data_IF_329443501830
#
_entry.id   IF_329443501830
#
_cell.length_a   1.000
_cell.length_b   1.000
_cell.length_c   1.000
_cell.angle_alpha   90.00
_cell.angle_beta   90.00
_cell.angle_gamma   90.00
#
_symmetry.space_group_name_H-M   'P 1'
#
loop_
_entity.id
_entity.type
_entity.pdbx_description
1 polymer ?
#
# COMPACT_ATOMS: atom_id res chain seq x y z
N UNK A 1 59.58 44.94 -24.26
CA UNK A 1 58.74 44.49 -23.09
C UNK A 1 58.02 43.06 -23.43
N UNK A 2 59.06 42.02 -22.45
CA UNK A 2 58.70 40.69 -21.98
C UNK A 2 57.41 40.92 -20.68
N UNK A 3 56.30 40.97 -21.01
CA UNK A 3 54.96 40.77 -20.14
C UNK A 3 55.46 39.60 -19.34
N UNK A 4 55.87 39.70 -18.02
CA UNK A 4 55.84 39.08 -17.49
C UNK A 4 54.38 38.06 -16.68
N UNK A 5 54.00 36.99 -17.44
CA UNK A 5 52.99 36.48 -16.74
C UNK A 5 53.18 36.24 -15.71
N UNK A 6 52.08 37.05 -14.40
CA UNK A 6 52.95 36.67 -13.19
C UNK A 6 51.49 35.15 -13.08
N UNK A 7 52.13 34.73 -12.09
CA UNK A 7 51.76 33.09 -11.07
C UNK A 7 50.09 33.87 -10.48
N UNK A 8 49.51 35.12 -10.65
CA UNK A 8 48.35 35.41 -10.20
C UNK A 8 47.11 34.66 -10.12
N UNK A 9 47.00 33.82 -11.20
CA UNK A 9 45.59 32.93 -11.62
C UNK A 9 45.53 31.56 -10.55
N UNK A 10 47.04 31.07 -10.96
CA UNK A 10 46.97 29.69 -10.19
C UNK A 10 46.90 29.54 -8.68
N UNK A 11 47.37 30.57 -7.80
CA UNK A 11 47.32 30.70 -6.59
C UNK A 11 46.02 30.88 -5.47
N UNK A 12 45.40 31.45 -6.00
CA UNK A 12 42.87 31.16 -5.51
C UNK A 12 43.25 29.78 -5.87
N UNK A 13 43.39 29.34 -7.64
CA UNK A 13 42.61 28.02 -7.58
C UNK A 13 43.36 26.79 -6.60
N UNK A 14 44.58 27.17 -6.43
CA UNK A 14 45.40 26.14 -5.41
C UNK A 14 44.69 26.29 -4.14
N UNK A 15 44.02 27.30 -3.52
CA UNK A 15 43.61 27.57 -2.38
C UNK A 15 42.32 27.17 -2.14
N UNK A 16 42.04 27.17 -3.56
CA UNK A 16 40.03 26.95 -3.48
C UNK A 16 40.23 25.26 -3.84
N UNK A 17 41.00 24.74 -4.30
CA UNK A 17 41.16 23.52 -4.37
C UNK A 17 41.56 22.53 -2.87
N UNK A 18 42.54 23.23 -2.53
CA UNK A 18 42.61 23.10 -0.69
C UNK A 18 41.82 23.04 0.36
N UNK A 19 40.50 23.92 0.19
CA UNK A 19 39.49 24.50 0.74
C UNK A 19 38.51 22.79 0.67
N UNK A 20 38.51 22.83 -1.08
CA UNK A 20 37.56 21.95 -0.89
C UNK A 20 37.87 20.63 -1.01
N UNK A 21 39.00 20.16 -1.14
CA UNK A 21 39.53 18.78 -0.07
C UNK A 21 39.70 18.85 1.22
N UNK A 22 39.85 19.76 1.72
CA UNK A 22 39.34 19.76 3.84
C UNK A 22 38.11 19.70 3.80
N UNK A 23 36.95 20.54 2.92
CA UNK A 23 35.58 19.88 2.85
C UNK A 23 34.92 18.62 2.65
N UNK A 24 35.83 17.85 1.75
CA UNK A 24 35.31 16.01 1.26
C UNK A 24 36.07 15.90 2.65
N UNK A 25 37.43 15.77 3.32
CA UNK A 25 37.82 15.29 3.86
C UNK A 25 36.85 15.33 5.22
N UNK A 26 36.82 16.06 5.72
CA UNK A 26 35.80 16.45 6.90
C UNK A 26 34.76 15.78 6.67
N UNK A 27 34.05 15.85 5.42
CA UNK A 27 32.33 15.09 4.92
C UNK A 27 32.53 13.96 5.25
N UNK A 28 34.12 12.97 4.70
CA UNK A 28 34.16 11.76 5.17
C UNK A 28 34.68 11.33 6.58
N UNK A 29 34.99 12.01 7.64
CA UNK A 29 35.33 12.02 8.48
C UNK A 29 34.17 12.45 9.96
N UNK A 30 33.32 13.22 9.79
CA UNK A 30 32.41 13.43 10.74
C UNK A 30 31.23 13.02 10.48
N UNK A 31 30.78 12.35 9.48
CA UNK A 31 29.43 12.07 8.50
C UNK A 31 29.62 10.83 8.46
N UNK A 32 30.24 9.66 9.54
CA UNK A 32 29.91 8.60 9.54
C UNK A 32 28.84 7.79 10.36
N UNK A 33 28.16 7.00 9.88
CA UNK A 33 26.88 6.26 10.27
C UNK A 33 26.85 5.74 11.48
N UNK A 34 26.84 6.15 12.59
CA UNK A 34 26.71 5.18 13.75
C UNK A 34 25.47 4.53 14.56
N UNK A 35 24.65 4.86 14.39
CA UNK A 35 23.22 4.70 14.33
C UNK A 35 21.97 3.91 13.41
N UNK A 36 21.64 2.92 13.40
CA UNK A 36 20.54 2.78 11.80
C UNK A 36 19.11 2.39 13.09
N UNK A 37 18.07 3.03 13.23
CA UNK A 37 17.33 3.33 13.94
C UNK A 37 15.83 2.61 13.33
N UNK A 38 15.04 1.75 13.10
CA UNK A 38 13.67 1.52 12.28
C UNK A 38 12.40 2.09 13.35
N UNK A 39 11.35 2.88 12.90
CA UNK A 39 10.49 3.45 13.24
C UNK A 39 8.96 3.08 13.18
N UNK A 40 8.34 2.59 13.48
CA UNK A 40 7.02 2.60 12.77
C UNK A 40 6.63 1.25 13.65
N UNK A 41 5.37 1.13 13.45
CA UNK A 41 4.71 -0.26 13.91
C UNK A 41 4.24 -1.14 12.57
N UNK A 42 4.86 -2.57 12.41
CA UNK A 42 4.60 -3.18 11.49
C UNK A 42 4.61 -4.59 12.45
N UNK A 43 4.35 -5.97 11.66
CA UNK A 43 4.62 -7.06 11.83
C UNK A 43 5.83 -7.80 11.78
N UNK A 44 6.66 -6.61 11.10
CA UNK A 44 8.69 -7.35 11.29
C UNK A 44 8.77 -6.30 12.33
N UNK A 45 10.22 -7.16 12.59
CA UNK A 45 10.73 -6.39 14.03
C UNK A 45 11.87 -5.70 13.16
N UNK A 46 11.88 -4.66 14.42
CA UNK A 46 12.98 -3.22 14.19
C UNK A 46 14.60 -3.97 13.24
N UNK A 47 14.68 -4.67 14.24
CA UNK A 47 16.38 -5.32 13.86
C UNK A 47 16.42 -6.35 12.55
N UNK A 48 15.34 -6.87 12.00
CA UNK A 48 14.74 -7.14 10.42
C UNK A 48 14.84 -6.45 9.34
N UNK A 49 14.30 -4.88 9.62
CA UNK A 49 14.26 -3.86 9.07
C UNK A 49 15.28 -3.33 8.73
N UNK A 50 15.77 -3.14 9.76
CA UNK A 50 17.49 -2.76 10.15
C UNK A 50 18.43 -3.58 9.26
N UNK A 51 18.80 -4.89 9.45
CA UNK A 51 19.55 -5.50 8.50
C UNK A 51 19.30 -6.26 7.30
N UNK A 52 17.96 -5.65 6.90
CA UNK A 52 16.97 -5.59 5.30
C UNK A 52 17.60 -4.58 4.78
N UNK A 53 18.15 -3.14 5.34
CA UNK A 53 18.23 -1.64 4.36
C UNK A 53 19.88 -1.99 4.39
N UNK A 54 20.84 -3.08 4.79
CA UNK A 54 21.77 -3.41 4.50
C UNK A 54 22.85 -2.18 4.43
N UNK A 55 22.66 -1.16 5.71
CA UNK A 55 23.37 -0.07 5.81
C UNK A 55 24.56 -0.47 6.77
N UNK A 56 25.71 -0.32 6.87
CA UNK A 56 26.67 -0.66 7.28
C UNK A 56 27.20 0.51 8.71
N UNK A 57 27.19 0.25 9.96
CA UNK A 57 27.60 1.28 10.38
C UNK A 57 29.29 2.00 10.08
N UNK A 58 29.70 2.86 9.76
CA UNK A 58 30.92 3.23 9.12
C UNK A 58 30.80 3.88 8.30
N UNK A 59 29.50 3.77 7.37
CA UNK A 59 29.85 4.25 6.07
C UNK A 59 29.37 5.66 6.39
N UNK A 60 29.54 6.22 5.13
CA UNK A 60 29.54 7.27 4.83
C UNK A 60 27.83 7.70 4.83
N UNK A 61 27.12 8.65 5.69
CA UNK A 61 26.05 9.11 5.88
C UNK A 61 25.55 9.99 4.50
N UNK A 62 26.42 10.85 3.73
CA UNK A 62 25.93 11.52 3.10
C UNK A 62 25.79 10.74 1.55
N UNK A 63 27.02 9.71 1.60
CA UNK A 63 26.63 8.39 0.11
C UNK A 63 25.64 7.37 0.24
N UNK A 64 25.08 7.11 1.19
CA UNK A 64 23.97 6.13 1.40
C UNK A 64 23.00 6.24 0.19
N UNK A 65 22.92 4.85 -0.94
CA UNK A 65 22.34 4.63 -1.69
C UNK A 65 20.55 4.54 -0.99
N UNK A 66 19.96 5.34 -0.73
CA UNK A 66 18.18 5.00 -0.07
C UNK A 66 17.55 3.97 -0.44
N UNK A 67 17.50 4.38 -2.37
CA UNK A 67 16.98 3.51 -2.98
C UNK A 67 17.33 2.55 -2.66
N UNK A 68 18.22 2.05 -2.85
CA UNK A 68 18.39 0.74 -3.19
C UNK A 68 18.43 -0.29 -1.55
N UNK A 69 18.74 0.69 -0.57
CA UNK A 69 18.04 0.46 1.27
C UNK A 69 16.68 0.23 0.95
N UNK A 70 15.92 1.27 0.46
CA UNK A 70 14.29 0.91 0.26
C UNK A 70 14.28 -0.61 -0.37
N UNK A 71 14.59 -0.54 -1.56
CA UNK A 71 14.19 -1.83 -2.20
C UNK A 71 14.16 -3.08 -1.31
N UNK A 72 15.63 -3.09 -0.86
CA UNK A 72 16.00 -4.28 -0.20
C UNK A 72 15.23 -4.22 1.23
N UNK A 73 14.83 -3.51 1.66
CA UNK A 73 13.57 -3.69 2.89
C UNK A 73 12.39 -4.18 2.51
N UNK A 74 11.63 -3.28 1.03
CA UNK A 74 10.38 -4.48 0.30
C UNK A 74 10.57 -5.81 0.22
N UNK A 75 11.82 -6.69 -0.31
CA UNK A 75 12.16 -7.31 -0.68
C UNK A 75 11.82 -8.70 0.46
N UNK A 76 11.20 -9.21 0.16
CA UNK A 76 10.44 -10.62 1.12
C UNK A 76 9.56 -9.85 1.88
N UNK A 77 9.52 -8.46 2.02
CA UNK A 77 7.88 -7.78 2.71
C UNK A 77 6.94 -7.14 2.44
N UNK A 78 6.02 -8.37 2.16
CA UNK A 78 4.67 -7.77 1.13
C UNK A 78 3.73 -7.27 1.91
N UNK A 79 4.26 -7.05 3.62
CA UNK A 79 2.79 -6.11 4.03
C UNK A 79 3.59 -4.92 4.63
N UNK A 80 4.53 -4.31 3.87
CA UNK A 80 4.88 -2.83 4.56
C UNK A 80 4.26 -2.42 3.07
N UNK A 81 3.84 -0.81 3.55
CA UNK A 81 3.19 0.04 2.70
C UNK A 81 4.07 1.26 1.80
N UNK A 82 4.33 1.71 3.23
CA UNK A 82 5.64 2.41 2.86
C UNK A 82 6.74 2.58 3.61
N UNK A 83 8.26 3.21 3.03
CA UNK A 83 9.18 2.76 3.18
C UNK A 83 10.11 3.68 3.32
N UNK A 84 10.56 4.78 4.22
CA UNK A 84 11.50 5.93 3.85
C UNK A 84 12.53 5.93 4.79
N UNK A 85 13.86 5.95 3.83
CA UNK A 85 15.16 6.48 4.54
C UNK A 85 15.46 7.58 4.62
N UNK A 86 15.47 8.33 6.20
CA UNK A 86 16.23 9.82 6.38
C UNK A 86 17.43 10.23 7.00
N UNK A 87 18.27 10.78 6.67
CA UNK A 87 19.43 10.77 7.37
C UNK A 87 19.09 12.09 8.49
N UNK A 88 19.42 11.47 9.59
CA UNK A 88 19.55 12.49 10.95
C UNK A 88 20.91 12.50 11.33
N UNK A 89 21.62 14.18 10.50
CA UNK A 89 22.80 14.68 11.08
C UNK A 89 23.17 14.85 12.57
N UNK A 90 24.41 14.12 13.01
CA UNK A 90 25.17 13.74 12.46
C UNK A 90 26.02 12.62 11.90
N UNK A 91 25.17 11.63 12.36
CA UNK A 91 25.70 10.03 12.19
C UNK A 91 24.24 8.78 12.47
N UNK A 92 23.05 9.73 12.01
CA UNK A 92 22.22 8.56 12.44
C UNK A 92 21.48 8.22 11.06
N UNK A 93 20.87 7.10 10.81
CA UNK A 93 19.72 6.61 10.13
C UNK A 93 18.64 6.52 10.27
N UNK A 94 17.40 7.08 9.86
CA UNK A 94 15.81 6.86 10.49
C UNK A 94 15.19 5.96 9.17
N UNK A 95 14.90 4.86 9.74
CA UNK A 95 13.99 4.46 8.46
C UNK A 95 12.47 4.31 8.89
N UNK A 96 11.58 4.91 8.62
CA UNK A 96 10.12 5.13 8.60
C UNK A 96 9.67 3.87 7.74
N UNK A 97 9.18 3.08 8.49
CA UNK A 97 7.97 1.70 7.79
C UNK A 97 6.51 2.39 8.26
N UNK A 98 5.65 1.75 7.77
CA UNK A 98 4.20 1.98 7.52
C UNK A 98 3.75 0.70 7.31
N UNK A 99 2.70 -0.21 7.85
CA UNK A 99 2.06 -1.49 7.51
C UNK A 99 0.76 -1.19 6.63
N UNK A 100 0.43 -2.38 5.66
CA UNK A 100 -0.27 -1.82 4.60
C UNK A 100 -1.63 -3.21 5.48
N UNK A 101 -2.66 -2.71 6.01
CA UNK A 101 -3.95 -3.82 6.21
C UNK A 101 -4.46 -4.72 4.92
N UNK A 102 -4.60 -6.17 5.02
CA UNK A 102 -5.60 -6.91 3.89
C UNK A 102 -7.11 -6.17 3.93
N UNK A 103 -7.72 -5.99 2.57
CA UNK A 103 -8.87 -5.21 2.31
C UNK A 103 -9.91 -6.38 1.79
N UNK A 104 -9.31 -7.33 1.14
CA UNK A 104 -9.68 -8.02 0.13
C UNK A 104 -9.57 -9.43 0.34
N UNK A 105 -9.87 -10.82 -0.11
CA UNK A 105 -9.55 -11.69 -0.48
C UNK A 105 -10.00 -12.11 -1.69
N UNK A 106 -9.15 -12.90 -2.63
CA UNK A 106 -9.27 -13.03 -4.11
C UNK A 106 -9.01 -14.96 -3.74
N UNK A 107 -10.13 -15.17 -4.90
CA UNK A 107 -9.86 -17.00 -4.52
C UNK A 107 -8.73 -17.07 -5.81
N UNK A 108 -8.38 -18.53 -5.11
CA UNK A 108 -7.03 -18.91 -6.38
C UNK A 108 -7.39 -20.48 -6.35
N UNK A 109 -6.43 -20.97 -6.83
CA UNK A 109 -6.06 -22.05 -7.05
C UNK A 109 -6.18 -23.32 -5.84
N UNK A 110 -6.72 -24.64 -5.55
CA UNK A 110 -6.28 -24.97 -4.93
C UNK A 110 -7.67 -24.82 -3.73
N UNK A 111 -8.54 -24.16 -3.53
CA UNK A 111 -9.28 -23.24 -2.05
C UNK A 111 -8.45 -22.30 -1.42
N UNK A 112 -7.43 -21.81 -2.04
CA UNK A 112 -6.36 -20.33 -1.34
C UNK A 112 -7.18 -19.32 -1.95
N UNK A 113 -6.42 -18.33 -1.02
CA UNK A 113 -6.76 -16.69 -1.23
C UNK A 113 -5.77 -16.04 -1.35
N UNK A 114 -5.60 -15.44 -2.31
CA UNK A 114 -4.86 -13.90 -2.03
C UNK A 114 -5.76 -12.93 -1.52
N UNK A 115 -4.69 -12.44 -0.39
CA UNK A 115 -4.92 -11.10 0.67
C UNK A 115 -4.58 -10.15 -0.24
N UNK A 116 -5.12 -9.47 -0.12
CA UNK A 116 -4.67 -7.79 -0.93
C UNK A 116 -5.28 -6.82 -0.37
N UNK A 117 -4.12 -5.39 0.05
CA UNK A 117 -5.05 -4.32 0.69
C UNK A 117 -5.97 -3.51 -0.31
N UNK A 118 -6.35 -2.70 0.34
CA UNK A 118 -6.70 -1.54 -0.37
C UNK A 118 -6.33 -0.88 -1.94
N UNK A 119 -5.23 -0.95 -2.03
CA UNK A 119 -4.61 -0.52 -2.89
C UNK A 119 -4.00 -1.66 -4.35
N UNK A 120 -4.26 -2.53 -4.18
CA UNK A 120 -4.39 -3.65 -4.90
C UNK A 120 -3.08 -4.45 -4.59
N UNK A 121 -2.38 -4.19 -3.74
CA UNK A 121 -0.68 -5.30 -3.32
C UNK A 121 -1.31 -6.18 -2.92
N UNK A 122 -0.66 -7.49 -3.82
CA UNK A 122 -0.91 -8.94 -3.17
C UNK A 122 -0.42 -8.91 -1.74
N UNK A 123 -0.58 -9.67 -0.53
CA UNK A 123 -0.05 -9.43 0.51
C UNK A 123 0.58 -11.46 0.71
N UNK A 124 -0.14 -12.17 0.54
CA UNK A 124 0.20 -13.82 0.90
C UNK A 124 -0.87 -14.73 0.57
N UNK A 125 0.06 -15.76 0.11
CA UNK A 125 -1.48 -16.95 0.04
C UNK A 125 -2.07 -17.69 1.13
N UNK A 126 -3.55 -17.44 1.14
CA UNK A 126 -3.13 -18.38 2.14
C UNK A 126 -4.92 -19.31 2.25
N UNK A 127 -5.09 -19.97 3.19
CA UNK A 127 -6.18 -21.54 3.35
C UNK A 127 -7.39 -19.93 3.45
N UNK A 128 -8.73 -20.90 2.83
CA UNK A 128 -9.59 -20.32 3.32
C UNK A 128 -10.24 -20.29 4.78
N UNK A 129 -9.03 -20.62 5.62
CA UNK A 129 -9.77 -20.42 6.96
C UNK A 129 -9.44 -19.43 7.76
N UNK A 130 -7.45 -19.12 7.14
CA UNK A 130 -7.04 -17.90 7.14
C UNK A 130 -7.51 -16.34 6.68
N UNK A 131 -8.05 -16.50 5.94
CA UNK A 131 -8.37 -15.28 5.60
C UNK A 131 -9.23 -14.15 6.66
N UNK A 132 -9.46 -14.75 7.30
CA UNK A 132 -9.60 -13.75 8.61
C UNK A 132 -11.03 -13.28 8.78
N UNK A 133 -12.21 -13.56 7.55
CA UNK A 133 -13.44 -12.72 7.76
C UNK A 133 -13.26 -11.80 6.55
N UNK A 134 -11.93 -11.17 5.80
CA UNK A 134 -11.88 -10.70 4.80
C UNK A 134 -12.82 -10.75 3.49
N UNK A 135 -13.78 -9.78 3.34
CA UNK A 135 -14.36 -8.98 1.70
C UNK A 135 -13.68 -10.47 1.08
N UNK A 136 -14.35 -11.36 0.45
CA UNK A 136 -14.09 -12.49 -0.25
C UNK A 136 -14.74 -11.65 -1.80
N UNK A 137 -13.98 -11.84 -2.77
CA UNK A 137 -14.27 -11.56 -4.00
C UNK A 137 -13.81 -12.22 -5.29
N UNK A 138 -15.09 -12.07 -5.92
CA UNK A 138 -15.19 -13.19 -6.96
C UNK A 138 -15.56 -12.56 -8.31
N UNK A 139 -15.19 -13.45 -9.65
CA UNK A 139 -15.30 -13.17 -10.92
C UNK A 139 -14.18 -12.42 -11.53
N UNK A 140 -13.24 -11.95 -10.52
CA UNK A 140 -11.55 -11.99 -11.80
C UNK A 140 -10.73 -12.91 -11.42
N UNK A 141 -10.01 -12.17 -12.37
CA UNK A 141 -8.65 -13.29 -12.63
C UNK A 141 -7.56 -12.96 -12.61
N UNK A 142 -6.47 -13.43 -11.79
CA UNK A 142 -5.50 -12.66 -11.60
C UNK A 142 -4.23 -13.00 -13.14
N UNK A 143 -3.65 -12.15 -13.37
CA UNK A 143 -2.31 -12.83 -14.08
C UNK A 143 -1.17 -12.80 -13.34
N UNK A 144 -0.46 -13.76 -13.40
CA UNK A 144 0.77 -14.00 -12.32
C UNK A 144 1.27 -13.53 -10.84
N UNK A 145 0.55 -13.90 -10.29
CA UNK A 145 -0.31 -13.65 -8.70
C UNK A 145 1.83 -13.64 -8.19
N UNK A 146 2.05 -12.51 -7.46
CA UNK A 146 3.25 -12.63 -6.73
C UNK A 146 3.15 -11.69 -5.32
N UNK A 147 3.53 -12.33 -4.57
CA UNK A 147 3.45 -11.57 -2.72
C UNK A 147 4.08 -10.30 -2.52
N UNK A 148 3.99 -8.97 -2.77
CA UNK A 148 4.55 -7.91 -2.62
C UNK A 148 4.19 -7.13 -3.76
N UNK A 149 3.86 -7.57 -4.91
CA UNK A 149 3.15 -7.48 -6.62
C UNK A 149 1.94 -6.81 -6.32
N UNK A 150 1.29 -5.65 -7.39
CA UNK A 150 0.42 -5.13 -7.56
C UNK A 150 -0.65 -6.00 -8.48
N UNK A 151 -2.02 -6.57 -8.04
CA UNK A 151 -2.82 -7.49 -8.51
C UNK A 151 -2.83 -6.98 -10.44
N UNK A 152 -2.59 -7.80 -11.16
CA UNK A 152 -2.70 -7.44 -12.38
C UNK A 152 -3.88 -8.61 -13.22
N UNK A 153 -4.85 -7.83 -13.18
CA UNK A 153 -6.03 -8.62 -13.63
C UNK A 153 -6.47 -8.92 -15.24
N UNK A 154 -7.08 -9.75 -15.81
CA UNK A 154 -6.97 -9.85 -17.39
C UNK A 154 -8.39 -8.92 -17.47
N UNK A 155 -9.62 -8.74 -16.71
CA UNK A 155 -10.36 -7.60 -16.73
C UNK A 155 -10.06 -6.46 -16.67
N UNK A 156 -9.86 -5.30 -17.34
CA UNK A 156 -9.70 -4.20 -16.54
C UNK A 156 -10.58 -3.28 -16.54
N UNK A 157 -11.86 -3.32 -16.73
CA UNK A 157 -13.11 -3.19 -16.50
C UNK A 157 -13.71 -3.55 -15.13
N UNK A 158 -14.00 -4.74 -14.96
CA UNK A 158 -13.75 -5.38 -13.31
C UNK A 158 -13.50 -5.01 -12.51
N UNK A 159 -11.18 -4.90 -12.52
CA UNK A 159 -10.72 -4.23 -11.79
C UNK A 159 -10.95 -3.10 -11.36
N UNK A 160 -11.69 -2.16 -12.43
CA UNK A 160 -11.89 -0.58 -12.06
C UNK A 160 -13.27 -0.63 -11.43
N UNK A 161 -14.07 -1.11 -11.46
CA UNK A 161 -15.68 -1.59 -10.52
C UNK A 161 -14.88 -2.24 -9.39
N UNK A 162 -13.78 -3.09 -9.03
CA UNK A 162 -13.59 -3.30 -7.97
C UNK A 162 -12.78 -2.47 -6.78
N UNK A 163 -11.76 -1.64 -7.70
CA UNK A 163 -11.09 -0.68 -6.55
C UNK A 163 -11.84 0.59 -6.38
N UNK A 164 -13.39 0.75 -7.36
CA UNK A 164 -13.73 1.71 -7.08
C UNK A 164 -15.42 1.86 -6.07
N UNK A 165 -15.80 -0.04 -5.82
CA UNK A 165 -15.85 -0.63 -4.71
C UNK A 165 -15.34 -0.39 -3.10
N UNK A 166 -13.93 -0.92 -3.60
CA UNK A 166 -13.20 -1.25 -1.95
C UNK A 166 -13.15 0.13 -1.76
N UNK A 167 -12.77 1.26 -2.95
CA UNK A 167 -12.75 2.27 -2.06
C UNK A 167 -13.53 3.67 -1.49
N UNK A 168 -15.06 3.16 -2.14
CA UNK A 168 -16.21 3.71 -1.39
C UNK A 168 -16.64 3.29 -0.16
N UNK A 169 -16.41 1.79 -0.29
CA UNK A 169 -16.98 1.04 1.15
C UNK A 169 -16.31 1.53 2.45
N UNK A 170 -14.41 1.63 1.95
CA UNK A 170 -13.99 2.30 3.01
C UNK A 170 -14.04 3.62 3.90
N UNK A 171 -14.31 4.22 2.85
CA UNK A 171 -14.23 5.94 2.57
C UNK A 171 -15.25 6.24 3.08
N UNK A 172 -16.85 5.14 3.34
CA UNK A 172 -18.04 5.04 4.00
C UNK A 172 -18.05 4.21 5.17
N UNK A 173 -16.71 3.39 5.34
CA UNK A 173 -17.00 2.63 7.08
C UNK A 173 -17.83 1.60 6.84
N UNK A 174 -17.57 0.71 5.94
CA UNK A 174 -18.44 -0.19 5.82
C UNK A 174 -18.21 -1.75 5.00
N UNK A 175 -16.55 -1.61 4.66
CA UNK A 175 -16.09 -2.59 4.16
C UNK A 175 -15.73 -3.67 4.90
N UNK A 176 -15.74 -3.55 6.36
CA UNK A 176 -15.62 -4.69 7.19
C UNK A 176 -17.13 -5.56 7.74
N UNK A 177 -17.97 -4.87 6.97
CA UNK A 177 -19.87 -5.32 6.82
C UNK A 177 -19.61 -5.87 5.89
N UNK A 178 -18.69 -6.11 4.75
CA UNK A 178 -18.90 -6.60 3.32
C UNK A 178 -18.19 -7.95 3.38
N UNK A 179 -19.17 -9.03 3.64
CA UNK A 179 -18.51 -10.45 2.95
C UNK A 179 -18.13 -11.28 1.99
N UNK A 180 -19.02 -10.36 1.03
CA UNK A 180 -18.34 -10.89 -0.70
C UNK A 180 -18.94 -9.95 -1.46
N UNK A 181 -18.17 -9.73 -2.44
CA UNK A 181 -18.36 -9.14 -3.86
C UNK A 181 -18.33 -9.83 -4.86
N UNK A 182 -19.27 -10.12 -5.67
CA UNK A 182 -19.53 -10.87 -6.87
C UNK A 182 -19.20 -9.80 -7.79
N UNK A 183 -18.47 -9.47 -9.15
CA UNK A 183 -17.83 -9.59 -9.73
C UNK A 183 -18.34 -10.19 -11.25
N UNK A 184 -18.79 -11.34 -11.23
CA UNK A 184 -19.09 -12.27 -13.04
C UNK A 184 -19.23 -11.52 -13.41
N UNK A 185 -20.24 -10.55 -13.27
CA UNK A 185 -20.82 -9.52 -14.88
C UNK A 185 -20.92 -7.89 -13.88
N UNK A 186 -20.18 -7.46 -14.48
CA UNK A 186 -20.15 -5.90 -14.72
C UNK A 186 -21.13 -4.92 -14.59
N UNK A 187 -22.43 -5.11 -15.06
CA UNK A 187 -23.70 -4.68 -14.92
C UNK A 187 -24.80 -5.33 -13.75
N UNK A 188 -24.29 -6.17 -13.07
CA UNK A 188 -25.22 -6.63 -12.22
C UNK A 188 -24.17 -7.31 -11.01
N UNK A 189 -23.58 -6.50 -10.35
CA UNK A 189 -22.01 -6.59 -9.32
C UNK A 189 -23.40 -6.71 -7.75
N UNK A 190 -23.30 -7.80 -7.46
CA UNK A 190 -24.14 -8.14 -6.33
C UNK A 190 -22.69 -7.71 -4.76
N UNK A 191 -23.33 -7.12 -3.52
CA UNK A 191 -22.45 -7.55 -2.33
C UNK A 191 -23.21 -8.50 -0.98
N UNK A 192 -22.73 -9.19 -0.90
CA UNK A 192 -23.38 -9.87 0.45
C UNK A 192 -22.87 -8.91 2.04
N UNK A 193 -24.06 -8.32 2.56
CA UNK A 193 -23.47 -7.13 3.56
C UNK A 193 -24.06 -7.94 4.65
N UNK A 194 -23.12 -7.76 5.37
CA UNK A 194 -23.37 -9.09 7.07
C UNK A 194 -23.64 -10.09 6.31
N UNK A 195 -24.69 -11.03 7.44
CA UNK A 195 -25.10 -12.38 7.13
C UNK A 195 -26.29 -12.01 6.62
N UNK A 196 -26.85 -11.11 6.59
CA UNK A 196 -28.28 -10.59 6.50
C UNK A 196 -28.56 -10.12 4.84
N UNK A 197 -27.82 -9.78 4.50
CA UNK A 197 -28.62 -8.64 2.98
C UNK A 197 -28.10 -9.18 1.87
N UNK A 198 -28.54 -9.58 1.06
CA UNK A 198 -27.90 -9.69 -0.60
C UNK A 198 -28.03 -8.19 -1.30
N UNK A 199 -26.99 -7.17 -1.32
CA UNK A 199 -27.52 -5.98 -2.19
C UNK A 199 -26.93 -6.08 -3.42
N UNK A 200 -27.91 -5.69 -4.34
CA UNK A 200 -27.81 -6.07 -5.68
C UNK A 200 -27.79 -4.31 -7.00
N UNK A 201 -26.58 -4.34 -6.66
CA UNK A 201 -25.83 -2.96 -6.82
C UNK A 201 -26.07 -2.28 -8.46
N UNK A 202 -25.82 -3.58 -9.32
CA UNK A 202 -26.25 -3.35 -10.78
C UNK A 202 -24.93 -2.91 -11.23
N UNK A 203 -24.40 -1.61 -11.49
CA UNK A 203 -23.32 -1.07 -11.64
C UNK A 203 -22.89 -0.21 -10.63
N UNK A 204 -21.52 0.33 -10.98
CA UNK A 204 -20.61 1.32 -9.93
C UNK A 204 -21.28 2.69 -10.53
N UNK A 205 -21.88 3.08 -11.57
CA UNK A 205 -22.25 4.19 -11.23
C UNK A 205 -23.22 4.90 -9.90
N UNK A 206 -23.00 6.20 -9.17
CA UNK A 206 -23.17 7.09 -8.07
C UNK A 206 -23.19 5.96 -7.24
N UNK A 207 -22.19 5.18 -7.01
CA UNK A 207 -21.73 4.23 -5.92
C UNK A 207 -22.10 4.87 -4.35
N UNK A 208 -21.27 5.83 -3.99
CA UNK A 208 -21.59 6.57 -3.28
C UNK A 208 -22.87 6.94 -2.77
N UNK A 209 -23.85 7.32 -3.27
CA UNK A 209 -25.65 7.53 -3.18
C UNK A 209 -26.15 6.21 -2.86
N UNK A 210 -25.38 5.31 -3.54
CA UNK A 210 -26.15 3.30 -3.28
C UNK A 210 -25.86 3.26 -1.83
N UNK A 211 -24.23 3.30 -1.69
CA UNK A 211 -24.07 3.08 -0.32
C UNK A 211 -24.70 3.89 0.38
N UNK A 212 -24.93 5.50 0.80
CA UNK A 212 -25.70 6.06 1.76
C UNK A 212 -27.25 5.61 1.67
N UNK A 213 -27.82 5.44 0.73
CA UNK A 213 -28.97 4.53 0.37
C UNK A 213 -29.24 2.75 1.48
N UNK A 214 -27.91 2.19 1.28
CA UNK A 214 -27.43 0.90 1.80
C UNK A 214 -27.55 1.30 3.52
N UNK A 215 -26.54 2.02 3.71
CA UNK A 215 -27.07 2.38 5.26
C UNK A 215 -28.27 3.11 5.84
N UNK A 216 -28.52 3.50 5.00
CA UNK A 216 -30.39 3.88 5.31
C UNK A 216 -30.90 3.74 5.57
N UNK A 217 -31.10 2.31 4.74
CA UNK A 217 -32.01 1.20 4.92
C UNK A 217 -32.19 0.29 5.45
N UNK A 218 -30.78 -0.36 6.45
CA UNK A 218 -30.42 -1.53 7.34
C UNK A 218 -30.69 -0.03 8.83
N UNK A 219 -30.25 0.97 8.72
CA UNK A 219 -30.88 1.81 9.90
C UNK A 219 -32.02 1.43 10.38
N UNK A 220 -33.25 1.46 9.31
CA UNK A 220 -34.31 1.15 9.64
C UNK A 220 -35.02 -0.29 9.71
N UNK A 221 -34.06 -1.21 9.46
CA UNK A 221 -34.67 -2.31 9.64
C UNK A 221 -34.27 -3.54 10.82
N UNK A 222 -35.34 -3.40 11.32
CA UNK A 222 -34.99 -5.00 12.92
C UNK A 222 -33.62 -5.36 12.71
N UNK A 223 -33.19 -5.77 13.78
CA UNK A 223 -32.18 -6.85 13.98
C UNK A 223 -32.39 -8.25 13.02
N UNK A 224 -33.57 -8.82 12.86
CA UNK A 224 -34.03 -10.33 12.95
C UNK A 224 -34.36 -9.98 10.90
N UNK A 225 -34.23 -8.79 10.39
CA UNK A 225 -34.70 -8.77 8.96
C UNK A 225 -33.77 -9.31 8.33
N UNK A 226 -33.94 -10.27 7.55
CA UNK A 226 -33.15 -10.44 5.98
C UNK A 226 -33.67 -10.39 4.94
N UNK A 227 -32.83 -10.29 4.03
CA UNK A 227 -33.67 -9.92 2.34
C UNK A 227 -32.79 -9.65 1.60
N UNK A 228 -32.79 -9.12 0.31
CA UNK A 228 -32.29 -8.22 -0.49
C UNK A 228 -33.10 -6.97 -0.59
N UNK A 229 -31.82 -6.15 -0.90
CA UNK A 229 -31.80 -4.45 -0.98
C UNK A 229 -31.24 -4.23 -2.32
N UNK A 230 -32.12 -3.72 -2.87
CA UNK A 230 -32.15 -3.86 -4.67
C UNK A 230 -31.28 -1.79 -4.77
N UNK A 231 -30.21 -1.61 -5.19
CA UNK A 231 -30.03 -0.37 -5.89
C UNK A 231 -29.46 -0.21 -7.02
N UNK A 232 -29.78 -1.36 -7.84
CA UNK A 232 -29.40 -0.81 -9.20
C UNK A 232 -29.98 0.35 -9.90
N UNK A 233 -31.31 1.27 -9.36
CA UNK A 233 -31.65 2.43 -9.35
C UNK A 233 -31.09 3.28 -8.48
N UNK A 234 -30.03 4.07 -9.26
CA UNK A 234 -29.60 5.42 -8.28
C UNK A 234 -30.15 6.18 -7.33
N UNK A 235 -31.59 6.21 -7.98
CA UNK A 235 -32.73 6.88 -7.27
C UNK A 235 -33.67 6.39 -6.05
N UNK A 236 -33.25 5.20 -6.03
CA UNK A 236 -34.25 4.62 -4.99
C UNK A 236 -33.31 3.06 -4.63
N UNK A 237 -34.20 2.76 -3.12
CA UNK A 237 -33.56 1.69 -2.29
C UNK A 237 -35.28 1.27 -2.32
N UNK A 238 -34.79 -0.62 -2.57
CA UNK A 238 -35.65 -1.28 -2.44
C UNK A 238 -35.74 -2.47 -1.37
N UNK A 239 -35.98 -2.33 -0.33
CA UNK A 239 -35.94 -3.85 0.46
C UNK A 239 -37.17 -4.84 0.02
N UNK A 240 -36.67 -6.26 0.11
CA UNK A 240 -36.87 -7.01 -0.59
C UNK A 240 -37.10 -8.20 0.77
N UNK A 241 -37.85 -8.47 1.90
CA UNK A 241 -37.43 -9.28 2.90
C UNK A 241 -37.53 -10.86 2.17
N UNK A 242 -36.71 -11.80 3.13
CA UNK A 242 -36.66 -13.17 2.57
C UNK A 242 -37.33 -13.61 3.24
#
# INVERSE_FOLDING_TARGET
RRRRRGPGLLIPFFFLFLACAAVLTAVTIFFKVKTVEAVGETRYSKQEIVQAAGIETGENLIFINKIAAINRIFDGRPYLDEVSVRRRLPDTVEIYVTECAPAAALPAAEGQYWLMDKKGKLLELVSAEETGGLCAVVGLELQQPEAGSYADFLDKEKEKALFTILNTATNSDILEEIINIDINQIFEIRLRYTERFVVELGTVEDLTKKIGFLKSVVERLGEMDTGVIDLTNPQTARFRPE
#
